data_IF_185453504143
#
_entry.id   IF_185453504143
#
_cell.length_a   1.000
_cell.length_b   1.000
_cell.length_c   1.000
_cell.angle_alpha   90.00
_cell.angle_beta   90.00
_cell.angle_gamma   90.00
#
_symmetry.space_group_name_H-M   'P 1'
#
loop_
_entity.id
_entity.type
_entity.pdbx_description
1 polymer ?
#
# COMPACT_ATOMS: atom_id res chain seq x y z
N UNK A 1 -2.55 7.50 -4.69
CA UNK A 1 -1.32 8.33 -2.96
C UNK A 1 -0.99 7.63 -2.16
N UNK A 2 0.22 7.86 -1.46
CA UNK A 2 1.07 6.95 -0.58
C UNK A 2 0.20 7.80 0.67
N UNK A 3 0.91 7.84 1.78
CA UNK A 3 0.71 8.25 3.08
C UNK A 3 0.91 9.47 2.88
N UNK A 4 0.57 10.74 3.40
CA UNK A 4 0.42 12.57 3.22
C UNK A 4 0.45 12.70 3.78
N UNK A 5 1.35 13.81 4.50
CA UNK A 5 1.74 14.68 5.38
C UNK A 5 0.37 15.76 5.27
N UNK A 6 -0.21 16.46 6.47
CA UNK A 6 -0.30 17.32 6.54
C UNK A 6 0.03 18.84 5.68
N UNK A 7 1.06 19.19 5.59
CA UNK A 7 2.70 19.83 5.11
C UNK A 7 2.50 20.06 3.63
N UNK A 8 1.52 18.88 2.92
CA UNK A 8 1.79 18.01 1.71
C UNK A 8 -0.10 18.21 0.83
N UNK A 9 -0.80 18.72 1.86
CA UNK A 9 -1.74 18.76 1.60
C UNK A 9 -2.15 19.80 0.18
N UNK A 10 -1.67 20.89 0.31
CA UNK A 10 -1.91 22.25 -0.62
C UNK A 10 -1.14 21.45 -2.38
N UNK A 11 -0.46 20.93 -1.98
CA UNK A 11 0.18 19.77 -3.19
C UNK A 11 -0.78 19.07 -3.73
N UNK A 12 -1.53 18.33 -3.27
CA UNK A 12 -2.72 17.34 -3.55
C UNK A 12 -3.75 18.42 -4.36
N UNK A 13 -4.21 19.58 -3.69
CA UNK A 13 -5.12 20.45 -4.19
C UNK A 13 -4.37 21.11 -5.48
N UNK A 14 -3.36 20.95 -5.82
CA UNK A 14 -2.49 21.74 -6.47
C UNK A 14 -2.95 20.79 -7.65
N UNK A 15 -2.43 19.28 -7.69
CA UNK A 15 -2.69 18.43 -8.63
C UNK A 15 -3.50 18.37 -8.89
N UNK A 16 -4.81 17.78 -8.39
CA UNK A 16 -5.92 18.03 -8.37
C UNK A 16 -6.51 18.95 -9.28
N UNK A 17 -6.71 20.69 -8.83
CA UNK A 17 -6.75 21.57 -10.20
C UNK A 17 -6.20 21.49 -11.45
N UNK A 18 -4.66 20.64 -11.38
CA UNK A 18 -4.12 20.35 -12.57
C UNK A 18 -4.91 19.67 -13.47
N UNK A 19 -5.17 18.40 -13.12
CA UNK A 19 -6.25 17.72 -13.20
C UNK A 19 -7.53 18.18 -14.01
N UNK A 20 -7.97 18.88 -13.44
CA UNK A 20 -9.30 19.45 -14.38
C UNK A 20 -9.24 20.16 -15.10
N UNK A 21 -7.89 21.06 -15.09
CA UNK A 21 -7.45 21.93 -16.38
C UNK A 21 -7.05 21.32 -17.51
N UNK A 22 -6.69 19.68 -17.11
CA UNK A 22 -5.95 18.59 -18.17
C UNK A 22 -6.42 17.92 -18.14
N UNK A 23 -7.74 17.28 -18.64
CA UNK A 23 -8.77 16.08 -18.63
C UNK A 23 -8.18 14.92 -19.43
N UNK A 24 -7.34 15.47 -20.80
CA UNK A 24 -6.23 14.14 -21.32
C UNK A 24 -5.42 13.34 -19.87
N UNK A 25 -5.65 13.53 -18.88
CA UNK A 25 -4.64 13.53 -17.81
C UNK A 25 -5.25 13.11 -17.15
N UNK A 26 -6.61 13.08 -16.72
CA UNK A 26 -7.89 12.40 -15.80
C UNK A 26 -7.66 11.11 -15.68
N UNK A 27 -7.09 10.73 -14.41
CA UNK A 27 -7.37 8.90 -14.59
C UNK A 27 -9.02 8.38 -14.37
N UNK A 28 -8.97 7.64 -14.54
CA UNK A 28 -10.62 6.79 -14.51
C UNK A 28 -10.49 6.60 -13.01
N UNK A 29 -9.42 5.99 -12.36
CA UNK A 29 -9.18 5.66 -10.62
C UNK A 29 -8.18 6.07 -10.42
N UNK A 30 -8.68 6.39 -8.54
CA UNK A 30 -7.27 6.94 -7.73
C UNK A 30 -7.16 6.18 -6.63
N UNK A 31 -5.92 5.64 -5.98
CA UNK A 31 -6.02 4.37 -5.33
C UNK A 31 -5.78 5.53 -3.88
N UNK A 32 -6.24 4.98 -2.55
CA UNK A 32 -6.35 6.50 -1.68
C UNK A 32 -5.47 5.58 -0.86
N UNK A 33 -4.79 5.76 0.13
CA UNK A 33 -3.81 4.80 1.50
C UNK A 33 -3.87 5.63 2.73
N UNK A 34 -4.86 6.57 2.79
CA UNK A 34 -5.15 7.65 4.16
C UNK A 34 -6.52 8.12 4.00
N UNK A 35 -7.20 8.33 5.07
CA UNK A 35 -8.22 8.71 5.12
C UNK A 35 -8.96 10.65 4.69
N UNK A 36 -7.93 10.99 5.22
CA UNK A 36 -7.59 12.60 4.86
C UNK A 36 -7.76 12.43 3.44
N UNK A 37 -6.80 12.03 2.40
CA UNK A 37 -6.90 12.17 1.40
C UNK A 37 -8.48 11.60 0.45
N UNK A 38 -8.54 10.63 0.78
CA UNK A 38 -9.77 10.25 0.87
C UNK A 38 -11.31 11.03 0.63
N UNK A 39 -10.83 11.50 1.84
CA UNK A 39 -12.41 12.81 2.51
C UNK A 39 -12.07 13.86 1.15
N UNK A 40 -10.70 14.53 0.93
CA UNK A 40 -10.07 15.59 0.13
C UNK A 40 -10.55 15.44 -1.74
N UNK A 41 -9.94 14.06 -1.83
CA UNK A 41 -10.89 13.45 -3.91
C UNK A 41 -12.34 13.28 -3.56
N UNK A 42 -12.89 13.04 -2.29
CA UNK A 42 -14.50 12.87 -2.42
C UNK A 42 -15.00 14.49 -2.44
N UNK A 43 -14.78 14.79 -1.91
CA UNK A 43 -15.60 16.73 -2.28
C UNK A 43 -14.42 17.12 -3.22
N UNK A 44 -13.77 17.20 -4.07
CA UNK A 44 -13.36 17.71 -5.14
C UNK A 44 -13.90 16.55 -6.00
N UNK A 45 -14.28 15.54 -5.94
CA UNK A 45 -15.42 15.36 -7.16
C UNK A 45 -16.47 15.44 -6.84
N UNK A 46 -17.24 15.82 -6.05
CA UNK A 46 -18.45 16.27 -5.81
C UNK A 46 -18.60 17.86 -6.37
N UNK A 47 -17.66 18.72 -6.29
CA UNK A 47 -17.24 20.19 -6.73
C UNK A 47 -17.26 20.11 -8.41
N UNK A 48 -16.63 19.19 -8.43
CA UNK A 48 -16.37 19.60 -9.91
C UNK A 48 -17.07 18.46 -10.80
N UNK A 49 -18.28 17.36 -10.28
CA UNK A 49 -18.86 16.42 -10.77
C UNK A 49 -17.84 15.19 -11.85
N UNK A 50 -17.22 14.71 -11.16
CA UNK A 50 -16.42 14.10 -11.91
C UNK A 50 -16.88 12.58 -12.16
N UNK A 51 -16.04 11.94 -13.06
CA UNK A 51 -16.85 10.20 -12.94
C UNK A 51 -15.48 9.52 -11.93
N UNK A 52 -14.15 10.00 -11.94
CA UNK A 52 -13.04 9.51 -11.09
C UNK A 52 -13.36 8.20 -10.00
N UNK A 53 -13.05 7.02 -10.27
CA UNK A 53 -13.50 6.32 -9.37
C UNK A 53 -12.75 6.22 -8.19
N UNK A 54 -12.85 5.87 -6.56
CA UNK A 54 -12.34 5.56 -5.48
C UNK A 54 -11.96 4.31 -5.39
N UNK A 55 -10.39 3.80 -5.26
CA UNK A 55 -9.84 2.58 -4.94
C UNK A 55 -9.25 2.51 -3.35
N UNK A 56 -8.97 1.75 -2.62
CA UNK A 56 -8.84 1.50 -1.35
C UNK A 56 -7.14 1.04 -1.42
N UNK A 57 -6.49 1.62 -1.05
CA UNK A 57 -5.20 1.14 -1.31
C UNK A 57 -4.55 0.18 -0.14
N UNK A 58 -3.36 -0.30 -0.28
CA UNK A 58 -2.95 -1.38 0.11
C UNK A 58 -2.72 -0.91 2.05
N UNK A 59 -2.38 0.20 2.26
CA UNK A 59 -2.35 0.60 3.51
C UNK A 59 -3.80 0.74 4.31
N UNK A 60 -4.64 0.78 3.35
CA UNK A 60 -6.16 0.69 4.62
C UNK A 60 -6.34 -0.55 4.64
N UNK A 61 -6.08 -1.60 3.90
CA UNK A 61 -6.26 -2.99 3.84
C UNK A 61 -5.34 -3.69 4.48
N UNK A 62 -5.83 -3.66 6.13
CA UNK A 62 -4.93 -4.28 7.19
C UNK A 62 -5.38 -5.55 7.06
N UNK A 63 -4.37 -7.16 7.48
CA UNK A 63 -4.67 -7.98 7.54
C UNK A 63 -2.95 -8.65 7.98
N UNK A 64 -2.74 -9.61 8.65
CA UNK A 64 -1.60 -10.16 8.61
C UNK A 64 -0.49 -10.53 7.92
N UNK A 65 0.64 -9.80 7.61
CA UNK A 65 1.91 -10.00 6.70
C UNK A 65 3.45 -10.41 7.42
N UNK A 66 3.09 -11.57 7.69
CA UNK A 66 4.18 -11.49 8.37
C UNK A 66 4.97 -13.61 7.84
N UNK A 67 6.42 -13.21 6.64
CA UNK A 67 6.98 -14.26 6.46
C UNK A 67 7.07 -15.70 7.21
N UNK A 68 6.90 -15.02 8.39
CA UNK A 68 7.51 -16.03 9.41
C UNK A 68 6.08 -17.26 9.87
N UNK A 69 4.70 -16.81 9.04
CA UNK A 69 3.54 -17.52 9.47
C UNK A 69 3.47 -19.06 8.37
N UNK A 70 4.42 -19.17 7.75
CA UNK A 70 4.60 -20.26 7.27
C UNK A 70 5.69 -21.59 8.14
N UNK A 71 5.94 -20.72 9.03
CA UNK A 71 6.37 -21.51 9.83
C UNK A 71 5.64 -22.14 11.27
N UNK A 72 4.39 -21.47 11.05
CA UNK A 72 3.28 -21.89 12.09
C UNK A 72 3.11 -23.04 11.82
N UNK A 73 2.81 -23.87 13.66
CA UNK A 73 2.77 -25.55 13.23
C UNK A 73 0.77 -25.19 12.76
N UNK A 74 0.56 -24.99 13.20
CA UNK A 74 -1.45 -24.41 13.19
C UNK A 74 -1.54 -23.38 12.45
N UNK A 75 -2.43 -23.66 11.04
CA UNK A 75 -3.24 -22.75 10.74
C UNK A 75 -4.08 -21.90 11.47
N UNK A 76 -3.81 -20.72 12.02
CA UNK A 76 -4.75 -19.93 12.57
C UNK A 76 -5.47 -18.82 11.87
N UNK A 77 -6.75 -19.48 12.11
CA UNK A 77 -7.67 -18.59 10.87
C UNK A 77 -7.91 -17.49 10.64
N UNK A 78 -7.76 -16.59 11.94
CA UNK A 78 -7.54 -15.17 12.07
C UNK A 78 -6.60 -14.11 11.42
N UNK A 79 -5.67 -15.44 10.99
CA UNK A 79 -4.33 -14.80 9.84
C UNK A 79 -5.06 -14.41 8.20
N UNK A 80 -5.91 -15.80 8.15
CA UNK A 80 -6.63 -15.46 6.96
C UNK A 80 -7.85 -13.87 6.75
N UNK A 81 -8.06 -13.46 8.01
CA UNK A 81 -9.14 -12.46 7.82
C UNK A 81 -8.16 -11.22 7.98
N UNK A 82 -9.28 -10.49 7.20
CA UNK A 82 -9.00 -8.80 6.66
C UNK A 82 -9.83 -7.63 7.23
N UNK A 83 -9.64 -6.64 6.97
CA UNK A 83 -10.48 -5.67 7.85
C UNK A 83 -11.78 -5.42 7.17
N UNK A 84 -11.17 -5.66 5.62
CA UNK A 84 -12.52 -5.80 4.58
C UNK A 84 -13.86 -6.95 4.94
N UNK A 85 -13.15 -7.93 5.94
CA UNK A 85 -14.61 -8.99 6.07
C UNK A 85 -15.54 -8.29 7.30
N UNK A 86 -15.47 -6.99 7.78
CA UNK A 86 -15.88 -6.60 9.22
C UNK A 86 -17.43 -5.49 7.72
N UNK A 87 -18.02 -5.87 8.04
CA UNK A 87 -19.21 -5.61 8.10
C UNK A 87 -19.62 -3.72 7.89
N UNK A 88 -19.32 -3.88 9.13
CA UNK A 88 -19.37 -1.94 9.67
C UNK A 88 -18.23 -1.27 8.60
N UNK A 89 -16.95 -1.90 8.25
CA UNK A 89 -15.75 -1.63 7.48
C UNK A 89 -16.83 -1.29 5.95
N UNK A 90 -16.92 -2.01 5.61
CA UNK A 90 -17.83 -2.75 4.14
C UNK A 90 -19.02 -1.49 4.09
N UNK A 91 -19.88 -1.41 5.04
CA UNK A 91 -20.67 -0.11 4.97
C UNK A 91 -20.06 0.90 5.09
N UNK A 92 -18.95 1.40 5.74
CA UNK A 92 -18.51 2.93 5.48
C UNK A 92 -17.61 2.67 4.46
N UNK A 93 -16.70 1.95 3.59
CA UNK A 93 -16.16 1.59 1.93
C UNK A 93 -17.53 2.18 1.33
N UNK A 94 -18.43 1.62 1.39
CA UNK A 94 -19.64 1.86 0.48
C UNK A 94 -20.16 3.36 0.49
N UNK A 95 -20.69 3.66 1.97
CA UNK A 95 -20.53 5.32 2.10
C UNK A 95 -19.81 5.74 1.36
N UNK A 96 -18.47 5.94 1.42
CA UNK A 96 -17.45 6.61 0.46
C UNK A 96 -17.75 6.09 -0.61
N UNK A 97 -17.99 5.89 -1.85
CA UNK A 97 -17.97 5.40 -3.04
C UNK A 97 -16.51 4.38 -3.19
N UNK A 98 -16.16 3.65 -2.76
CA UNK A 98 -14.97 2.36 -2.43
C UNK A 98 -15.72 1.32 -2.86
N UNK A 99 -15.28 0.89 -4.21
CA UNK A 99 -15.72 -0.17 -4.60
C UNK A 99 -14.65 -0.93 -5.34
N UNK A 100 -13.62 -0.96 -5.32
CA UNK A 100 -12.50 -1.46 -5.52
C UNK A 100 -11.10 -1.57 -4.41
N UNK A 101 -10.50 -2.64 -4.01
CA UNK A 101 -9.72 -2.89 -3.27
C UNK A 101 -8.07 -3.28 -3.43
N UNK A 102 -7.50 -2.33 -3.18
CA UNK A 102 -5.64 -3.41 -3.81
C UNK A 102 -5.20 -4.21 -2.17
N UNK A 103 -4.74 -4.92 -2.80
CA UNK A 103 -4.18 -6.31 -2.19
C UNK A 103 -3.35 -6.68 -2.37
N UNK A 104 -2.03 -6.96 -1.73
CA UNK A 104 -1.31 -7.52 -1.57
C UNK A 104 -0.80 -9.08 -1.56
N UNK A 105 -0.16 -10.05 -1.86
CA UNK A 105 -0.25 -11.45 -1.46
C UNK A 105 1.03 -11.14 -0.62
N UNK A 106 0.90 -12.30 0.39
CA UNK A 106 1.95 -12.77 1.52
C UNK A 106 1.55 -14.02 2.54
N UNK A 107 2.22 -14.69 1.28
CA UNK A 107 2.61 -16.07 0.99
C UNK A 107 1.54 -16.91 1.99
N UNK A 108 0.33 -16.81 1.94
CA UNK A 108 -0.75 -17.31 2.63
C UNK A 108 -1.99 -16.90 2.22
N UNK A 109 -3.25 -17.52 2.64
CA UNK A 109 -4.52 -17.62 2.19
C UNK A 109 -5.05 -16.07 2.77
N UNK A 110 -6.22 -15.28 2.39
CA UNK A 110 -6.62 -14.09 2.70
C UNK A 110 -7.90 -14.56 2.14
N UNK A 111 -9.09 -14.84 3.34
CA UNK A 111 -10.57 -14.22 2.92
C UNK A 111 -10.90 -12.92 2.38
N UNK A 112 -11.33 -12.63 1.12
CA UNK A 112 -11.48 -10.98 0.95
C UNK A 112 -12.95 -11.55 0.32
N UNK A 113 -13.89 -9.95 0.64
CA UNK A 113 -15.65 -10.07 0.07
C UNK A 113 -15.47 -10.25 -1.06
N UNK A 114 -16.63 -10.51 -1.72
CA UNK A 114 -16.99 -10.15 -3.20
C UNK A 114 -17.02 -8.92 -4.15
N UNK A 115 -16.50 -8.82 -4.81
CA UNK A 115 -16.13 -7.39 -5.30
C UNK A 115 -14.79 -7.64 -6.29
N UNK A 116 -14.15 -6.22 -7.05
CA UNK A 116 -13.09 -5.88 -7.71
C UNK A 116 -12.08 -5.71 -6.97
N UNK A 117 -10.65 -6.46 -7.06
CA UNK A 117 -9.86 -6.39 -6.52
C UNK A 117 -8.62 -6.13 -7.47
N UNK A 118 -7.56 -5.75 -6.98
CA UNK A 118 -6.09 -5.95 -7.83
C UNK A 118 -4.91 -6.28 -6.73
N UNK A 119 -4.41 -7.06 -7.23
CA UNK A 119 -3.41 -8.41 -6.60
C UNK A 119 -2.39 -7.61 -6.89
N UNK A 120 -1.20 -7.10 -5.52
CA UNK A 120 0.18 -6.85 -5.89
C UNK A 120 0.89 -7.96 -6.23
N UNK A 121 2.20 -8.03 -6.41
CA UNK A 121 3.33 -9.53 -6.63
C UNK A 121 3.90 -9.23 -7.04
N UNK A 122 5.52 -9.48 -6.63
CA UNK A 122 5.41 -10.52 -5.66
C UNK A 122 5.79 -9.83 -4.09
N UNK A 123 5.82 -8.64 -4.20
CA UNK A 123 5.85 -8.10 -2.81
C UNK A 123 4.84 -7.49 -2.18
N UNK A 124 4.93 -7.49 -0.91
CA UNK A 124 4.50 -7.47 0.09
C UNK A 124 5.11 -6.17 1.32
N UNK A 125 4.15 -4.96 1.64
CA UNK A 125 4.81 -4.01 2.37
C UNK A 125 4.20 -4.65 3.98
N UNK A 126 5.52 -4.69 4.52
CA UNK A 126 5.40 -5.35 6.11
C UNK A 126 5.44 -4.41 7.37
N UNK A 127 6.24 -3.20 6.85
CA UNK A 127 6.41 -1.47 7.86
C UNK A 127 6.67 -0.62 6.86
N UNK A 128 6.21 0.57 7.25
CA UNK A 128 6.43 1.50 6.80
C UNK A 128 6.66 2.62 7.93
N UNK A 129 7.73 3.20 7.78
CA UNK A 129 8.34 4.21 9.07
C UNK A 129 8.56 5.58 8.47
N UNK A 130 8.15 6.69 9.55
CA UNK A 130 8.18 8.07 9.06
C UNK A 130 9.68 8.59 8.87
N UNK A 131 10.74 7.43 9.42
CA UNK A 131 12.40 8.29 9.50
C UNK A 131 12.75 6.48 8.98
N UNK A 132 13.42 7.05 8.60
CA UNK A 132 14.87 6.63 7.24
C UNK A 132 16.04 5.95 8.26
N UNK A 133 16.03 5.31 8.37
CA UNK A 133 17.27 4.29 8.42
C UNK A 133 18.64 4.87 8.63
N UNK A 134 18.72 4.86 7.40
CA UNK A 134 19.95 5.80 6.41
C UNK A 134 20.12 6.68 6.14
N UNK A 135 19.16 7.47 6.40
CA UNK A 135 19.40 9.03 6.64
C UNK A 135 19.35 9.57 7.84
N UNK A 136 19.22 8.68 9.35
CA UNK A 136 19.40 9.05 10.36
C UNK A 136 21.44 8.07 10.36
N UNK A 137 21.92 7.24 9.63
CA UNK A 137 23.17 6.86 10.05
C UNK A 137 24.36 8.07 9.06
N UNK A 138 23.19 8.54 8.03
CA UNK A 138 24.37 9.10 6.91
C UNK A 138 24.04 11.08 7.51
N UNK A 139 23.13 11.24 8.01
CA UNK A 139 22.93 12.68 8.74
C UNK A 139 23.21 12.93 10.17
N UNK A 140 22.99 12.41 10.41
CA UNK A 140 23.34 12.42 12.27
C UNK A 140 24.33 11.23 12.95
N UNK A 141 25.12 10.41 12.00
CA UNK A 141 25.86 9.68 12.35
C UNK A 141 25.07 8.35 13.16
N UNK A 142 24.19 8.36 13.63
CA UNK A 142 23.89 7.44 14.56
C UNK A 142 22.00 6.81 14.21
N UNK A 143 22.16 5.25 14.17
CA UNK A 143 20.94 4.72 12.97
C UNK A 143 19.94 4.40 14.07
N UNK A 144 19.94 4.73 15.09
CA UNK A 144 18.85 5.02 16.36
C UNK A 144 17.87 6.11 16.20
N UNK A 145 18.77 7.17 15.62
CA UNK A 145 18.16 8.51 15.90
C UNK A 145 17.18 8.57 15.15
N UNK A 146 15.50 8.30 15.87
CA UNK A 146 14.80 8.62 14.73
C UNK A 146 14.26 9.78 14.56
N UNK A 147 14.67 10.55 13.34
CA UNK A 147 14.78 11.88 12.92
C UNK A 147 13.83 11.96 11.97
N UNK A 148 12.66 12.76 11.54
CA UNK A 148 12.07 13.09 10.52
C UNK A 148 12.74 13.16 9.20
N UNK A 149 12.55 12.78 8.19
CA UNK A 149 13.36 12.87 6.82
C UNK A 149 12.43 14.65 6.03
N UNK A 150 13.22 15.62 6.55
CA UNK A 150 12.75 16.93 5.74
C UNK A 150 13.10 17.10 4.03
N UNK A 151 14.40 17.01 4.08
CA UNK A 151 14.86 16.63 2.95
C UNK A 151 15.78 16.12 2.96
N UNK A 152 15.16 14.96 1.73
CA UNK A 152 16.17 13.61 1.68
C UNK A 152 16.79 13.72 0.41
N UNK A 153 18.15 13.57 1.11
CA UNK A 153 19.69 13.37 -0.38
C UNK A 153 19.36 12.22 -1.42
N UNK A 154 18.45 11.33 -0.75
CA UNK A 154 18.52 10.47 -2.03
C UNK A 154 19.24 9.05 -1.67
N UNK A 155 19.58 9.02 -0.66
CA UNK A 155 21.19 7.81 -0.30
C UNK A 155 20.83 6.50 -1.00
N UNK A 156 19.82 6.51 -0.82
CA UNK A 156 19.21 5.03 -1.14
C UNK A 156 18.59 4.64 -2.63
N UNK A 157 19.38 5.79 -3.63
CA UNK A 157 17.85 5.08 -4.73
C UNK A 157 18.59 4.34 -5.24
N UNK A 158 19.83 3.68 -5.66
CA UNK A 158 20.62 3.05 -5.99
C UNK A 158 20.93 1.19 -5.21
N UNK A 159 20.05 1.28 -3.78
CA UNK A 159 20.43 0.41 -2.83
C UNK A 159 19.23 -0.21 -2.06
N UNK A 160 19.34 -1.35 -1.74
CA UNK A 160 18.09 -2.58 -1.62
C UNK A 160 19.36 -3.10 -0.14
N UNK A 161 18.69 -3.02 0.72
CA UNK A 161 18.93 -3.49 2.58
C UNK A 161 18.73 -4.80 2.33
N UNK A 162 19.12 -5.58 2.42
CA UNK A 162 18.94 -6.90 2.59
C UNK A 162 19.02 -7.51 4.01
N UNK A 163 17.78 -8.57 4.46
CA UNK A 163 17.67 -8.85 5.06
C UNK A 163 18.26 -10.53 5.72
N UNK A 164 18.31 -10.97 7.10
CA UNK A 164 18.77 -12.68 6.96
C UNK A 164 18.06 -13.16 5.98
N UNK A 165 18.82 -14.37 4.91
CA UNK A 165 18.03 -15.18 3.77
C UNK A 165 16.81 -15.72 4.03
N UNK A 166 16.40 -16.40 5.67
CA UNK A 166 15.75 -17.22 5.96
C UNK A 166 13.98 -16.28 6.54
N UNK A 167 14.16 -14.87 6.22
CA UNK A 167 13.26 -13.58 6.06
C UNK A 167 12.65 -13.54 5.23
N UNK A 168 13.51 -13.65 4.00
CA UNK A 168 13.03 -13.22 2.69
C UNK A 168 12.70 -11.87 2.82
N UNK A 169 12.94 -10.55 3.24
CA UNK A 169 12.98 -9.74 3.19
C UNK A 169 13.79 -8.62 2.95
N UNK A 170 13.33 -7.28 2.76
CA UNK A 170 14.31 -6.45 1.98
C UNK A 170 13.89 -4.98 2.40
N UNK A 171 14.68 -4.00 2.70
CA UNK A 171 14.29 -2.91 2.78
C UNK A 171 14.69 -1.55 1.68
N UNK A 172 13.30 -1.03 1.66
CA UNK A 172 14.39 -0.06 0.28
C UNK A 172 13.39 1.16 0.67
N UNK A 173 13.73 2.65 0.66
CA UNK A 173 13.55 3.72 1.41
C UNK A 173 13.16 3.78 2.64
N UNK A 174 12.58 4.02 3.23
CA UNK A 174 11.77 3.34 4.95
C UNK A 174 10.85 2.86 4.92
N UNK A 175 10.37 1.87 3.97
CA UNK A 175 9.33 0.44 3.44
C UNK A 175 10.36 -0.70 3.67
N UNK A 176 9.80 -1.61 4.53
CA UNK A 176 10.28 -3.43 4.53
C UNK A 176 9.48 -3.62 3.95
N UNK A 177 9.59 -4.77 3.12
CA UNK A 177 9.41 -5.52 2.01
C UNK A 177 9.31 -6.92 2.29
N UNK A 178 8.45 -8.05 2.36
CA UNK A 178 8.56 -9.65 2.14
C UNK A 178 8.12 -9.87 0.88
N UNK A 179 8.97 -11.28 0.52
CA UNK A 179 8.56 -11.43 -0.81
C UNK A 179 7.88 -13.13 -0.87
N UNK A 180 7.14 -12.75 -1.74
CA UNK A 180 6.19 -14.18 -1.59
C UNK A 180 6.48 -14.91 -3.15
N UNK A 181 7.05 -15.86 -3.10
CA UNK A 181 7.77 -16.69 -3.68
C UNK A 181 6.41 -17.39 -4.53
N UNK A 182 5.68 -18.36 -3.53
CA UNK A 182 4.50 -19.38 -3.76
C UNK A 182 3.99 -18.54 -4.86
N UNK A 183 3.30 -17.28 -4.66
CA UNK A 183 1.93 -16.70 -5.10
C UNK A 183 2.80 -16.20 -6.78
N UNK A 184 3.85 -16.00 -6.85
CA UNK A 184 4.59 -15.80 -8.01
C UNK A 184 4.35 -16.90 -8.89
N UNK A 185 4.90 -18.12 -8.47
CA UNK A 185 5.30 -19.56 -8.67
C UNK A 185 3.49 -20.30 -9.22
N UNK A 186 2.66 -20.00 -8.36
CA UNK A 186 1.39 -20.07 -8.81
C UNK A 186 0.98 -19.52 -10.40
N UNK A 187 1.22 -18.16 -9.85
CA UNK A 187 0.91 -17.27 -11.09
C UNK A 187 1.21 -17.54 -12.62
N UNK A 188 2.57 -17.90 -13.03
CA UNK A 188 3.37 -18.33 -13.42
C UNK A 188 3.16 -19.91 -14.27
N UNK A 189 2.50 -20.28 -13.53
CA UNK A 189 1.79 -21.76 -13.63
C UNK A 189 0.36 -21.79 -14.12
N UNK A 190 -0.20 -20.86 -13.43
CA UNK A 190 -1.64 -20.32 -14.59
C UNK A 190 -1.41 -20.00 -15.65
N UNK A 191 -0.52 -18.80 -16.00
CA UNK A 191 -0.38 -18.15 -17.12
C UNK A 191 0.21 -18.94 -18.22
N UNK A 192 1.18 -20.34 -17.89
CA UNK A 192 1.08 -20.83 -18.71
C UNK A 192 -0.07 -22.22 -19.10
N UNK A 193 -0.82 -22.13 -18.02
CA UNK A 193 -1.92 -23.32 -18.76
C UNK A 193 -3.03 -23.02 -19.27
N UNK A 194 -3.24 -21.36 -19.80
CA UNK A 194 -4.34 -20.50 -20.43
C UNK A 194 -3.37 -20.36 -21.85
N UNK A 195 -2.81 -21.30 -22.43
CA UNK A 195 -2.03 -21.50 -23.54
C UNK A 195 -2.79 -22.36 -24.79
#
# INVERSE_FOLDING_TARGET
FSWIKESQIDSIRELLKFLEQRKEYMPNEIAVNDWGTAHLIRKWKQETQNCVKLNLGILLNRYKKDNRSRYLKEETKCFQETNLNSEFYQQYLKENQIERYELEACGHEIVIPKGKHSLHLPFFQTNTAQFCTLYAKCACGDRGRQKSVEQCPGYCRGLVFLYPRHLEMFGKYNTLFGYDRTSLEEMEYLSQSVR
#
